data_IF_050585091378
#
_entry.id   IF_050585091378
#
_cell.length_a   1.000
_cell.length_b   1.000
_cell.length_c   1.000
_cell.angle_alpha   90.00
_cell.angle_beta   90.00
_cell.angle_gamma   90.00
#
_symmetry.space_group_name_H-M   'P 1'
#
loop_
_entity.id
_entity.type
_entity.pdbx_description
1 polymer ?
#
# COMPACT_ATOMS: atom_id res chain seq x y z
N UNK A 1 -10.90 -2.25 -12.43
CA UNK A 1 -10.12 -1.57 -11.61
C UNK A 1 -10.21 -2.13 -10.17
N UNK A 2 -9.51 -3.34 -10.13
CA UNK A 2 -9.18 -4.58 -8.56
C UNK A 2 -9.04 -3.45 -7.34
N UNK A 3 -10.10 -3.69 -6.63
CA UNK A 3 -9.94 -3.07 -5.36
C UNK A 3 -9.29 -3.43 -4.48
N UNK A 4 -8.46 -3.02 -3.40
CA UNK A 4 -7.60 -3.28 -2.62
C UNK A 4 -8.55 -3.92 -0.69
N UNK A 5 -8.07 -4.75 -0.61
CA UNK A 5 -9.27 -5.50 0.45
C UNK A 5 -7.97 -5.90 1.50
N UNK A 6 -8.51 -5.87 2.86
CA UNK A 6 -7.43 -6.61 4.33
C UNK A 6 -6.77 -5.35 4.43
N UNK A 7 -5.65 -6.33 5.42
CA UNK A 7 -4.66 -5.04 6.19
C UNK A 7 -3.35 -5.96 6.38
N UNK A 8 -2.58 -4.98 6.59
CA UNK A 8 -1.03 -5.28 6.91
C UNK A 8 -0.68 -4.95 8.00
N UNK A 9 -0.10 -5.35 8.52
CA UNK A 9 0.87 -5.14 10.28
C UNK A 9 2.03 -4.92 9.65
N UNK A 10 2.84 -3.57 10.16
CA UNK A 10 4.55 -3.30 10.28
C UNK A 10 5.16 -3.14 11.16
N UNK A 11 5.90 -3.32 11.44
CA UNK A 11 6.94 -3.06 12.72
C UNK A 11 7.86 -2.09 12.31
N UNK A 12 8.05 -1.01 12.81
CA UNK A 12 9.35 -0.09 12.34
C UNK A 12 9.59 0.39 14.09
N UNK A 13 10.93 -0.32 13.66
CA UNK A 13 12.04 -0.29 14.36
C UNK A 13 13.15 0.32 14.34
N UNK A 14 13.75 1.42 14.82
CA UNK A 14 14.67 2.55 15.27
C UNK A 14 15.86 1.59 15.62
N UNK A 15 16.85 2.00 14.79
CA UNK A 15 18.03 1.09 14.52
C UNK A 15 19.45 1.73 15.90
N UNK A 16 19.33 2.84 16.65
CA UNK A 16 20.19 3.28 17.30
C UNK A 16 19.58 2.78 18.48
N UNK A 17 18.13 3.44 18.86
CA UNK A 17 17.58 3.20 20.17
C UNK A 17 16.69 1.28 20.48
N UNK A 18 16.80 0.70 19.12
CA UNK A 18 15.73 -0.78 19.50
C UNK A 18 14.46 -0.77 19.95
N UNK A 19 13.98 1.11 19.42
CA UNK A 19 12.66 1.16 20.06
C UNK A 19 12.00 0.57 18.80
N UNK A 20 10.71 0.29 19.05
CA UNK A 20 9.68 -0.44 18.47
C UNK A 20 8.55 0.21 18.31
N UNK A 21 7.55 0.74 17.01
CA UNK A 21 6.44 0.77 17.03
C UNK A 21 5.52 -0.08 15.96
N UNK A 22 4.41 -0.40 16.31
CA UNK A 22 3.92 -0.73 15.37
C UNK A 22 2.66 -0.65 14.94
N UNK A 23 2.58 -0.64 13.15
CA UNK A 23 1.67 0.25 12.60
C UNK A 23 0.47 -0.95 11.97
N UNK A 24 -1.17 -0.41 12.01
CA UNK A 24 -1.43 -1.42 11.06
C UNK A 24 -2.09 -0.92 9.90
N UNK A 25 -2.08 -1.21 8.88
CA UNK A 25 -2.83 -0.41 7.28
C UNK A 25 -3.96 -1.27 7.09
N UNK A 26 -4.61 -0.61 6.51
CA UNK A 26 -5.70 -1.10 6.16
C UNK A 26 -6.07 -0.72 4.61
N UNK A 27 -6.95 -1.50 4.02
CA UNK A 27 -6.83 -1.11 2.44
C UNK A 27 -7.67 0.76 2.49
N UNK A 28 -8.09 1.10 3.53
CA UNK A 28 -8.90 2.42 3.49
C UNK A 28 -7.31 3.35 3.88
N UNK A 29 -6.60 3.09 4.31
CA UNK A 29 -4.96 3.89 4.17
C UNK A 29 -4.53 3.97 2.70
N UNK A 30 -4.79 2.88 1.78
CA UNK A 30 -3.99 3.57 1.03
C UNK A 30 -5.24 4.30 -0.25
N UNK A 31 -4.42 4.92 -1.02
CA UNK A 31 -4.92 5.67 -2.10
C UNK A 31 -4.52 5.48 -3.26
N UNK A 32 -5.52 5.59 -4.81
CA UNK A 32 -4.85 5.28 -5.23
C UNK A 32 -4.12 6.52 -6.44
N UNK A 33 -2.75 6.68 -6.73
CA UNK A 33 -1.75 6.96 -7.33
C UNK A 33 -1.51 6.98 -8.61
N UNK A 34 -1.94 7.56 -9.81
CA UNK A 34 -1.96 7.51 -11.13
C UNK A 34 -0.60 7.87 -11.56
N UNK A 35 0.45 6.73 -12.04
CA UNK A 35 1.59 7.07 -12.42
C UNK A 35 1.32 8.53 -13.38
N UNK A 36 1.73 9.74 -14.10
CA UNK A 36 1.94 9.96 -14.78
C UNK A 36 2.60 9.58 -16.06
N UNK A 37 2.35 9.06 -17.13
CA UNK A 37 2.43 8.67 -17.99
C UNK A 37 3.52 9.97 -19.00
N UNK A 38 4.83 9.92 -18.47
CA UNK A 38 5.35 11.29 -19.45
C UNK A 38 6.90 10.04 -19.05
N UNK A 39 7.24 9.42 -19.71
CA UNK A 39 8.08 8.63 -20.66
C UNK A 39 8.14 7.48 -21.30
N UNK A 40 7.92 7.02 -22.56
CA UNK A 40 8.51 6.24 -23.58
C UNK A 40 7.62 4.99 -23.49
N UNK A 41 7.07 3.85 -23.84
CA UNK A 41 7.15 3.05 -24.61
C UNK A 41 7.11 1.74 -24.04
N UNK A 42 6.75 1.55 -22.89
CA UNK A 42 6.11 0.44 -22.20
C UNK A 42 4.93 -0.28 -22.27
N UNK A 43 3.93 -0.17 -22.61
CA UNK A 43 2.52 -1.32 -22.51
C UNK A 43 3.27 -2.01 -21.63
N UNK A 44 2.94 -2.17 -20.44
CA UNK A 44 2.64 -3.14 -19.69
C UNK A 44 1.09 -3.05 -19.18
N UNK A 45 0.49 -3.60 -19.06
CA UNK A 45 -1.43 -3.90 -19.08
C UNK A 45 -1.80 -4.00 -17.92
N UNK A 46 -0.86 -3.49 -17.07
CA UNK A 46 -1.28 -2.68 -15.31
C UNK A 46 -1.61 -1.60 -15.57
N UNK A 47 -3.04 -1.17 -15.89
CA UNK A 47 -3.51 0.07 -15.97
C UNK A 47 -4.16 0.32 -14.77
N UNK A 48 -4.03 -0.37 -13.41
CA UNK A 48 -4.62 -0.39 -12.36
C UNK A 48 -3.34 0.62 -11.65
N UNK A 49 -3.65 1.50 -11.30
CA UNK A 49 -2.93 2.53 -10.31
C UNK A 49 -1.99 1.81 -8.91
N UNK A 50 -0.75 2.51 -8.61
CA UNK A 50 -0.11 1.89 -7.54
C UNK A 50 -0.72 2.61 -6.09
N UNK A 51 -1.21 1.86 -5.24
CA UNK A 51 -1.86 2.00 -4.21
C UNK A 51 -1.17 2.16 -2.97
N UNK A 52 -1.11 4.05 -2.93
CA UNK A 52 -0.10 3.99 -1.62
C UNK A 52 -0.74 4.43 -0.13
N UNK A 53 0.12 4.27 0.80
CA UNK A 53 -0.01 4.79 1.86
C UNK A 53 0.87 5.50 2.63
N UNK A 54 0.38 6.69 2.95
CA UNK A 54 1.46 7.93 4.03
C UNK A 54 1.74 7.21 5.23
N UNK A 55 2.36 6.55 5.61
CA UNK A 55 2.65 5.77 7.30
C UNK A 55 3.60 6.29 7.98
N UNK A 56 3.69 6.82 8.78
CA UNK A 56 4.27 7.52 9.85
C UNK A 56 4.65 7.02 11.53
N UNK A 57 5.60 6.69 12.17
CA UNK A 57 5.85 5.61 13.26
C UNK A 57 7.69 6.33 13.72
N UNK A 58 7.55 6.34 15.26
CA UNK A 58 8.33 6.92 15.60
C UNK A 58 9.23 8.45 15.07
N UNK A 59 8.45 9.40 15.02
CA UNK A 59 8.82 10.66 14.11
C UNK A 59 9.54 10.54 12.46
N UNK A 60 9.22 9.34 12.24
CA UNK A 60 9.57 9.30 10.09
C UNK A 60 8.41 9.08 9.33
N UNK A 61 8.76 9.96 8.67
CA UNK A 61 7.47 9.48 7.74
C UNK A 61 8.25 8.74 6.18
N UNK A 62 7.03 7.95 6.17
CA UNK A 62 7.42 6.64 5.09
C UNK A 62 6.20 6.40 4.17
N UNK A 63 6.55 5.65 2.73
CA UNK A 63 5.10 5.42 2.16
C UNK A 63 5.08 3.70 1.80
N UNK A 64 3.94 3.43 1.62
CA UNK A 64 3.86 1.81 1.41
C UNK A 64 3.06 1.73 0.26
N UNK A 65 3.76 1.04 -0.39
CA UNK A 65 3.45 0.65 -1.77
C UNK A 65 2.52 -0.77 -2.18
N UNK A 66 1.22 -0.89 -2.33
CA UNK A 66 0.51 -2.25 -2.35
C UNK A 66 0.71 -2.37 -4.19
N UNK A 67 1.46 -3.47 -4.52
CA UNK A 67 1.16 -4.12 -5.85
C UNK A 67 0.53 -5.16 -6.13
N UNK A 68 -0.28 -5.75 -7.08
CA UNK A 68 -0.34 -7.02 -7.38
C UNK A 68 0.66 -7.95 -7.64
N UNK A 69 0.37 -9.15 -6.97
CA UNK A 69 -0.90 -10.06 -6.21
C UNK A 69 -1.15 -9.22 -5.26
N UNK A 70 -0.16 -8.81 -4.22
CA UNK A 70 -0.09 -9.17 -2.96
C UNK A 70 0.56 -8.45 -2.45
N UNK A 71 1.90 -7.89 -3.11
CA UNK A 71 2.93 -7.37 -2.97
C UNK A 71 3.01 -6.22 -1.84
N UNK A 72 3.64 -5.67 -1.04
CA UNK A 72 4.12 -4.56 -0.18
C UNK A 72 5.29 -4.08 -0.30
N UNK A 73 5.84 -3.16 -0.68
CA UNK A 73 6.95 -2.26 -0.37
C UNK A 73 7.12 -0.64 -0.08
N UNK A 74 7.68 -0.93 0.52
CA UNK A 74 8.32 0.40 1.23
C UNK A 74 9.27 1.38 0.73
N UNK A 75 8.59 2.49 0.31
CA UNK A 75 9.66 3.66 -0.54
C UNK A 75 9.67 4.89 0.59
N UNK A 76 11.28 5.36 0.20
CA UNK A 76 11.20 6.33 1.38
C UNK A 76 11.81 5.99 2.92
N UNK A 77 12.13 4.49 3.05
CA UNK A 77 12.94 4.40 4.36
C UNK A 77 14.21 5.26 4.69
N UNK A 78 13.97 5.93 5.82
CA UNK A 78 15.46 6.57 6.30
C UNK A 78 16.56 5.66 6.83
N UNK A 79 17.19 5.57 7.35
CA UNK A 79 18.53 4.76 7.49
C UNK A 79 18.20 4.67 8.67
N UNK A 80 17.72 4.90 9.71
CA UNK A 80 17.49 5.18 10.79
C UNK A 80 16.77 4.26 11.47
N UNK A 81 15.51 3.59 10.90
CA UNK A 81 14.58 2.97 11.13
C UNK A 81 14.68 1.46 10.35
N UNK A 82 14.31 0.43 10.56
CA UNK A 82 14.15 -0.40 9.77
C UNK A 82 12.87 -1.14 10.21
N UNK A 83 12.36 -0.95 8.67
CA UNK A 83 10.58 -1.51 8.66
C UNK A 83 10.18 -2.92 8.23
N UNK A 84 9.30 -3.31 8.71
CA UNK A 84 9.30 -5.35 9.05
C UNK A 84 7.96 -5.23 8.34
N UNK A 85 7.51 -6.01 7.62
CA UNK A 85 5.68 -6.75 7.11
C UNK A 85 6.10 -8.22 8.10
N UNK A 86 5.16 -7.63 9.53
CA UNK A 86 4.67 -8.69 10.38
C UNK A 86 3.58 -9.54 9.55
N UNK A 87 2.73 -9.21 9.52
CA UNK A 87 1.77 -9.19 8.67
C UNK A 87 1.34 -8.91 7.50
N UNK A 88 0.77 -9.44 6.21
CA UNK A 88 -0.11 -8.91 5.04
C UNK A 88 -1.19 -10.29 4.29
N UNK A 89 -2.33 -9.63 4.71
CA UNK A 89 -3.49 -10.17 4.45
C UNK A 89 -4.32 -9.02 3.49
N UNK A 90 -3.47 -7.83 2.45
CA UNK A 90 -3.87 -7.56 1.26
C UNK A 90 -4.03 -8.47 0.17
N UNK A 91 -5.47 -8.18 -0.55
CA UNK A 91 -5.67 -8.88 -1.16
C UNK A 91 -6.60 -7.88 -2.57
N UNK A 92 -6.13 -8.08 -3.47
CA UNK A 92 -6.47 -7.18 -5.09
C UNK A 92 -8.16 -7.85 -5.11
N UNK A 93 -8.81 -7.50 -4.88
CA UNK A 93 -10.34 -8.40 -4.88
C UNK A 93 -11.15 -6.80 -6.54
N UNK A 94 -11.87 -8.07 -7.06
CA UNK A 94 -12.56 -7.50 -8.36
C UNK A 94 -14.01 -6.66 -7.72
N UNK A 95 -14.15 -5.41 -7.80
CA UNK A 95 -15.25 -4.43 -6.74
C UNK A 95 -16.25 -5.38 -7.03
N UNK A 96 -17.53 -5.50 -6.15
CA UNK A 96 -18.32 -5.91 -6.25
C UNK A 96 -19.32 -5.23 -7.28
N UNK A 97 -19.61 -5.63 -8.20
CA UNK A 97 -20.80 -5.45 -9.08
C UNK A 97 -22.12 -5.26 -8.50
N UNK A 98 -22.29 -4.21 -7.44
CA UNK A 98 -23.45 -3.61 -6.92
C UNK A 98 -24.27 -3.15 -8.42
N UNK A 99 -24.66 -4.16 -9.39
CA UNK A 99 -25.54 -3.96 -10.01
C UNK A 99 -26.96 -3.63 -9.18
N UNK A 100 -26.90 -2.46 -8.57
CA UNK A 100 -27.88 -1.96 -8.35
C UNK A 100 -29.17 -1.48 -9.59
N UNK A 101 -29.59 -2.91 -9.68
CA UNK A 101 -30.55 -2.77 -10.65
C UNK A 101 -31.81 -2.07 -9.99
N UNK A 102 -31.71 -1.04 -9.98
CA UNK A 102 -33.18 -0.33 -9.74
C UNK A 102 -34.22 -0.60 -11.20
N UNK A 103 -34.74 -1.08 -11.01
CA UNK A 103 -36.15 -1.48 -11.60
C UNK A 103 -37.01 -0.91 -11.47
N UNK A 104 -36.81 0.35 -12.27
CA UNK A 104 -38.34 1.23 -12.01
C UNK A 104 -39.68 0.67 -12.58
#
# INVERSE_FOLDING_TARGET
MLELSGDAVLIVVEVDTQEEERIVLTAKDFHTEKRSMLDDDVMRDDEDGEYVADASALGYDFRVVATPPNTLEIEGEPEEIRIEIAENHMEFVEPADDEDEIED
#
